data_IF_817206757166
#
_entry.id   IF_817206757166
#
_cell.length_a   1.000
_cell.length_b   1.000
_cell.length_c   1.000
_cell.angle_alpha   90.00
_cell.angle_beta   90.00
_cell.angle_gamma   90.00
#
_symmetry.space_group_name_H-M   'P 1'
#
loop_
_entity.id
_entity.type
_entity.pdbx_description
1 polymer ?
#
# COMPACT_ATOMS: atom_id res chain seq x y z
N UNK A 1 6.22 -9.92 -19.27
CA UNK A 1 6.44 -8.98 -18.87
C UNK A 1 6.34 -9.13 -17.00
N UNK A 2 5.52 -9.18 -16.24
CA UNK A 2 5.88 -9.18 -14.98
C UNK A 2 6.54 -10.70 -14.34
N UNK A 3 5.74 -11.63 -14.68
CA UNK A 3 5.95 -12.83 -14.34
C UNK A 3 7.34 -13.56 -15.33
N UNK A 4 7.59 -13.29 -16.08
CA UNK A 4 8.82 -12.49 -17.12
C UNK A 4 9.95 -12.28 -16.22
N UNK A 5 10.20 -11.33 -16.28
CA UNK A 5 11.43 -10.66 -15.21
C UNK A 5 11.53 -11.44 -13.97
N UNK A 6 10.40 -11.52 -13.05
CA UNK A 6 10.47 -12.50 -12.02
C UNK A 6 10.85 -13.94 -12.66
N UNK A 7 10.89 -14.71 -13.55
CA UNK A 7 11.31 -15.80 -14.32
C UNK A 7 13.04 -15.47 -14.03
N UNK A 8 12.99 -14.65 -15.12
CA UNK A 8 14.66 -14.29 -15.41
C UNK A 8 15.61 -13.42 -14.28
N UNK A 9 14.95 -13.61 -13.22
CA UNK A 9 15.91 -12.94 -12.12
C UNK A 9 15.60 -13.73 -11.02
N UNK A 10 14.70 -14.82 -10.66
CA UNK A 10 14.72 -15.81 -10.01
C UNK A 10 14.04 -15.32 -8.67
N UNK A 11 12.86 -14.57 -8.91
CA UNK A 11 12.21 -13.85 -7.92
C UNK A 11 10.67 -14.65 -7.89
N UNK A 12 9.55 -14.72 -6.86
CA UNK A 12 8.44 -15.25 -6.63
C UNK A 12 7.73 -14.13 -6.83
N UNK A 13 8.29 -12.89 -6.12
CA UNK A 13 6.99 -11.88 -6.00
C UNK A 13 7.87 -10.22 -6.23
N UNK A 14 7.04 -9.82 -6.42
CA UNK A 14 7.16 -8.17 -6.61
C UNK A 14 6.58 -6.92 -5.55
N UNK A 15 6.36 -6.75 -4.54
CA UNK A 15 5.79 -6.09 -4.01
C UNK A 15 6.71 -4.54 -3.76
N UNK A 16 4.93 -3.72 -4.34
CA UNK A 16 5.34 -2.23 -4.46
C UNK A 16 4.83 -1.34 -3.79
N UNK A 17 5.10 0.25 -3.35
CA UNK A 17 3.89 0.93 -2.95
C UNK A 17 2.69 1.27 -3.48
N UNK A 18 3.54 2.73 -3.75
CA UNK A 18 3.26 4.28 -4.74
C UNK A 18 2.25 4.26 -5.17
N UNK A 19 1.10 3.26 -5.89
CA UNK A 19 -0.39 3.74 -6.43
C UNK A 19 -1.27 3.51 -5.34
N UNK A 20 -2.15 3.98 -4.41
CA UNK A 20 -2.91 4.51 -4.04
C UNK A 20 -3.84 3.16 -4.13
N UNK A 21 -4.25 1.97 -3.39
CA UNK A 21 -5.24 1.19 -3.14
C UNK A 21 -6.19 1.23 -2.07
N UNK A 22 -7.16 1.42 -2.42
CA UNK A 22 -8.49 1.48 -1.50
C UNK A 22 -8.27 0.39 -0.60
N UNK A 23 -8.31 -0.93 -0.55
CA UNK A 23 -8.33 -1.84 -0.52
C UNK A 23 -7.05 -2.43 0.79
N UNK A 24 -6.03 -1.23 0.86
CA UNK A 24 -4.85 -1.30 1.69
C UNK A 24 -3.70 -2.71 0.94
N UNK A 25 -4.19 -3.38 0.00
CA UNK A 25 -3.44 -3.97 -0.77
C UNK A 25 -4.24 -4.33 -1.30
N UNK A 26 -3.46 -4.84 -3.27
CA UNK A 26 -4.05 -5.54 -4.15
C UNK A 26 -2.77 -6.17 -5.16
N UNK A 27 -3.13 -7.58 -4.66
CA UNK A 27 -2.95 -8.53 -5.92
C UNK A 27 -3.14 -7.92 -7.32
N UNK A 28 -2.23 -8.19 -8.51
CA UNK A 28 -1.98 -7.98 -10.07
C UNK A 28 -1.89 -9.17 -10.55
N UNK A 29 -2.49 -8.62 -11.68
CA UNK A 29 -2.91 -9.97 -12.63
C UNK A 29 -3.31 -11.13 -11.81
N UNK A 30 -3.15 -12.32 -13.26
CA UNK A 30 -3.86 -13.57 -13.10
C UNK A 30 -3.35 -14.80 -12.17
N UNK A 31 -1.85 -14.14 -12.32
CA UNK A 31 -1.16 -15.10 -11.53
C UNK A 31 -0.38 -14.92 -10.35
N UNK A 32 -1.02 -13.50 -9.52
CA UNK A 32 -0.23 -12.52 -8.60
C UNK A 32 0.77 -12.55 -8.28
N UNK A 33 1.84 -12.28 -9.70
CA UNK A 33 2.89 -12.00 -9.75
C UNK A 33 3.18 -10.59 -8.97
N UNK A 34 2.87 -9.81 -8.53
CA UNK A 34 2.63 -8.73 -8.08
C UNK A 34 1.92 -7.83 -7.30
N UNK A 35 2.50 -7.21 -6.14
CA UNK A 35 1.14 -6.87 -5.09
C UNK A 35 1.57 -5.18 -5.03
N UNK A 36 0.76 -4.91 -4.79
CA UNK A 36 0.56 -3.37 -4.31
C UNK A 36 0.44 -3.35 -2.62
N UNK A 37 1.16 -2.79 -2.15
CA UNK A 37 0.61 -2.49 -0.08
C UNK A 37 0.63 -1.38 -0.13
N UNK A 38 -0.33 -0.59 0.11
CA UNK A 38 -0.27 0.43 1.42
C UNK A 38 -0.90 1.17 2.51
N UNK A 39 0.26 2.01 3.22
CA UNK A 39 -0.13 1.92 4.12
C UNK A 39 0.20 2.99 5.54
N UNK A 40 -0.96 4.16 3.88
CA UNK A 40 -1.40 5.86 4.68
C UNK A 40 -2.67 5.50 4.39
N UNK A 41 -3.37 5.10 5.31
CA UNK A 41 -4.88 5.29 5.92
C UNK A 41 -5.42 6.30 5.57
N UNK A 42 -6.56 6.69 5.02
CA UNK A 42 -6.68 7.80 4.79
C UNK A 42 -6.01 8.59 4.26
N UNK A 43 -5.41 8.45 2.93
CA UNK A 43 -4.55 9.29 2.40
C UNK A 43 -4.93 10.81 2.01
N UNK A 44 -3.92 11.91 2.37
CA UNK A 44 -4.13 13.54 2.20
C UNK A 44 -5.54 13.63 3.35
N UNK A 45 -5.54 13.13 4.03
CA UNK A 45 -6.64 12.91 4.65
C UNK A 45 -8.39 13.54 3.85
N UNK A 46 -8.46 12.78 2.68
CA UNK A 46 -9.56 13.02 2.00
C UNK A 46 -10.02 11.41 0.94
N UNK A 47 -9.08 10.41 0.76
CA UNK A 47 -9.20 9.61 0.13
C UNK A 47 -9.94 8.22 0.88
N UNK A 48 -10.07 8.26 1.99
CA UNK A 48 -11.00 7.66 3.02
C UNK A 48 -10.58 5.83 3.05
N UNK A 49 -9.71 5.59 2.21
CA UNK A 49 -8.54 4.02 1.96
C UNK A 49 -8.58 3.46 3.27
N UNK A 50 -7.85 2.11 3.43
CA UNK A 50 -7.58 1.49 4.18
C UNK A 50 -6.23 1.52 4.30
N UNK A 51 -5.21 0.82 5.18
CA UNK A 51 -3.99 0.77 5.27
C UNK A 51 -3.56 -0.81 5.72
N UNK A 52 -2.52 -1.24 4.89
CA UNK A 52 -2.21 -2.63 5.11
C UNK A 52 -0.44 -2.72 5.65
N UNK A 53 -0.17 -3.44 6.06
CA UNK A 53 1.35 -4.28 6.59
C UNK A 53 1.53 -5.63 5.56
N UNK A 54 2.32 -5.63 4.84
CA UNK A 54 2.72 -7.39 4.58
C UNK A 54 3.78 -8.24 5.57
N UNK A 55 3.47 -9.07 6.09
CA UNK A 55 4.31 -9.50 6.97
C UNK A 55 4.62 -10.66 6.09
N UNK A 56 5.78 -11.03 5.94
CA UNK A 56 6.69 -12.62 5.24
C UNK A 56 7.40 -13.47 6.38
N UNK A 57 7.07 -14.52 6.59
CA UNK A 57 7.46 -14.97 7.77
C UNK A 57 8.16 -16.49 6.50
N UNK A 58 9.27 -17.39 7.78
CA UNK A 58 9.83 -18.27 7.19
C UNK A 58 9.61 -18.49 5.93
N UNK A 59 8.02 -19.21 6.10
CA UNK A 59 7.49 -19.75 4.89
C UNK A 59 7.40 -19.29 3.63
N UNK A 60 7.33 -17.73 3.47
CA UNK A 60 7.64 -16.65 2.64
C UNK A 60 6.27 -16.34 2.08
N UNK A 61 5.10 -17.26 2.74
CA UNK A 61 4.42 -16.71 2.59
C UNK A 61 3.18 -15.36 3.05
N UNK A 62 2.78 -14.55 1.92
CA UNK A 62 2.49 -13.44 2.19
C UNK A 62 1.18 -13.36 3.30
N UNK A 63 1.05 -12.51 4.45
CA UNK A 63 0.03 -12.48 5.39
C UNK A 63 -0.32 -10.63 5.52
N UNK A 64 -1.23 -10.35 5.54
CA UNK A 64 -1.64 -8.96 5.60
C UNK A 64 -2.46 -8.42 6.80
N UNK A 65 -2.41 -7.77 7.71
CA UNK A 65 -2.72 -6.99 8.52
C UNK A 65 -3.40 -5.62 7.76
N UNK A 66 -4.69 -5.12 7.93
CA UNK A 66 -5.46 -3.93 7.58
C UNK A 66 -5.64 -3.16 9.11
N UNK A 67 -5.40 -2.16 8.88
CA UNK A 67 -5.67 -0.83 9.88
C UNK A 67 -6.46 0.56 9.00
N UNK A 68 -7.15 1.31 9.88
CA UNK A 68 -7.86 1.96 9.31
C UNK A 68 -7.18 3.34 10.32
N UNK A 69 -7.26 4.36 9.62
CA UNK A 69 -6.67 6.02 10.49
C UNK A 69 -7.23 5.81 11.75
N UNK A 70 -6.23 6.61 12.59
CA UNK A 70 -7.34 7.25 13.66
C UNK A 70 -8.06 7.81 13.81
N UNK A 71 -9.11 7.55 14.99
CA UNK A 71 -10.57 8.83 15.17
C UNK A 71 -9.98 9.93 14.70
N UNK A 72 -10.51 10.99 14.23
CA UNK A 72 -10.36 12.39 14.04
C UNK A 72 -10.31 13.21 15.28
N UNK A 73 -10.38 12.84 16.43
CA UNK A 73 -10.34 13.39 17.65
C UNK A 73 -9.04 13.27 18.37
N UNK A 74 -8.75 11.89 17.91
CA UNK A 74 -6.84 11.61 18.20
C UNK A 74 -6.11 11.56 17.30
N UNK A 75 -6.15 12.28 16.44
CA UNK A 75 -5.42 13.02 14.85
C UNK A 75 -4.20 13.91 15.56
N UNK A 76 -3.16 13.35 15.04
CA UNK A 76 -2.08 15.11 14.93
C UNK A 76 -2.11 15.79 13.74
N UNK A 77 -2.62 16.90 14.10
CA UNK A 77 -2.36 17.79 12.23
C UNK A 77 -1.03 18.45 12.75
N UNK A 78 -0.36 18.21 12.09
CA UNK A 78 1.10 18.97 11.83
C UNK A 78 0.60 20.22 11.80
N UNK A 79 1.19 21.46 12.51
CA UNK A 79 1.05 22.71 12.22
C UNK A 79 1.41 23.06 11.03
N UNK A 80 0.02 23.85 10.06
CA UNK A 80 0.20 24.59 9.13
C UNK A 80 1.55 24.81 8.25
N UNK A 81 2.53 24.40 7.56
CA UNK A 81 3.31 24.35 6.67
C UNK A 81 2.89 24.84 5.59
N UNK A 82 2.65 26.00 5.16
CA UNK A 82 2.08 26.71 4.11
C UNK A 82 2.40 26.28 2.48
N UNK A 83 1.34 25.12 2.23
CA UNK A 83 1.13 25.20 1.18
C UNK A 83 0.20 23.45 0.96
N UNK A 84 -0.86 23.62 0.62
CA UNK A 84 -1.26 22.04 0.77
C UNK A 84 -0.85 21.67 -0.96
N UNK A 85 0.05 20.61 -1.15
CA UNK A 85 0.72 20.32 -2.27
C UNK A 85 -0.84 19.85 -3.27
N UNK A 86 -1.31 19.79 -3.97
CA UNK A 86 -2.12 19.40 -4.77
C UNK A 86 -1.55 18.00 -5.69
N UNK A 87 -1.51 16.81 -5.07
CA UNK A 87 -0.59 15.96 -5.60
C UNK A 87 -2.01 15.37 -6.46
N UNK A 88 -3.25 15.59 -5.94
CA UNK A 88 -4.28 14.87 -6.66
C UNK A 88 -5.56 15.84 -7.57
N UNK A 89 -5.06 16.94 -8.13
CA UNK A 89 -5.44 17.77 -9.39
C UNK A 89 -5.38 17.48 -10.69
#
# INVERSE_FOLDING_TARGET
MASEFNHVNGLQLIARAHQLVNEGFKWHFRDKSVVTVWSAPNYCYRCGNVASIMNLGEDLNPKFTIFSAVPDDQRAVPGATGRRADYFL
#
